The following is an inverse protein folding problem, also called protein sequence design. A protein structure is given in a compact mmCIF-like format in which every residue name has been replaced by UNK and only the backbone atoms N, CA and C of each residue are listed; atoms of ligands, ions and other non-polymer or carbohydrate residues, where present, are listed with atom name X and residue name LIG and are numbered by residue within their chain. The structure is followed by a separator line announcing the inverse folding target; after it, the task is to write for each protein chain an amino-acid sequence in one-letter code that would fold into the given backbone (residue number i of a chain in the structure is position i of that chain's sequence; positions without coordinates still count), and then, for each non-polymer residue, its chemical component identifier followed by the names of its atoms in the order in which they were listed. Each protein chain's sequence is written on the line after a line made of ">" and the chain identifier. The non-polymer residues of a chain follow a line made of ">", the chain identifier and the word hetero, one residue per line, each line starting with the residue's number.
data_IF_786752754369
#
_entry.id   IF_786752754369
#
_cell.length_a   1.000
_cell.length_b   1.000
_cell.length_c   1.000
_cell.angle_alpha   90.00
_cell.angle_beta   90.00
_cell.angle_gamma   90.00
#
_symmetry.space_group_name_H-M   'P 1'
#
loop_
_entity.id
_entity.type
_entity.pdbx_description
1 polymer ?
#
# COMPACT_ATOMS: atom_id res chain seq x y z
N UNK A 1 -11.45 -25.14 16.35
CA UNK A 1 -11.79 -23.59 16.77
C UNK A 1 -12.39 -23.25 18.03
N UNK A 2 -12.37 -22.64 19.03
CA UNK A 2 -13.64 -22.15 20.42
C UNK A 2 -13.80 -20.79 19.94
N UNK A 3 -14.95 -20.37 20.35
CA UNK A 3 -15.21 -19.25 20.36
C UNK A 3 -16.44 -19.07 21.60
N UNK A 4 -15.70 -17.95 22.46
CA UNK A 4 -16.46 -17.71 23.97
C UNK A 4 -17.15 -16.42 23.91
N UNK A 5 -18.13 -16.03 24.29
CA UNK A 5 -19.36 -14.69 24.12
C UNK A 5 -18.96 -14.62 25.52
N UNK A 6 -18.50 -13.48 25.99
CA UNK A 6 -18.55 -12.76 27.47
C UNK A 6 -19.46 -11.83 27.79
N UNK A 7 -20.40 -12.12 28.39
CA UNK A 7 -21.63 -10.75 27.91
C UNK A 7 -21.44 -9.62 28.93
N UNK A 8 -20.19 -9.30 29.84
CA UNK A 8 -20.24 -8.66 30.09
C UNK A 8 -19.19 -6.93 29.47
N UNK A 9 -18.50 -7.56 28.45
CA UNK A 9 -17.27 -6.52 28.23
C UNK A 9 -17.74 -6.38 26.53
N UNK A 10 -18.64 -7.09 26.10
CA UNK A 10 -18.78 -6.82 24.58
C UNK A 10 -17.53 -7.17 23.61
N UNK A 11 -16.57 -8.48 24.69
CA UNK A 11 -15.66 -8.81 24.14
C UNK A 11 -15.63 -9.98 23.75
N UNK A 12 -15.59 -10.11 21.71
CA UNK A 12 -15.40 -11.65 21.62
C UNK A 12 -13.81 -12.08 21.29
N UNK A 13 -13.91 -12.95 21.91
CA UNK A 13 -12.19 -14.03 21.98
C UNK A 13 -12.94 -15.07 20.95
N UNK A 14 -11.83 -15.10 20.02
CA UNK A 14 -11.86 -16.25 19.03
C UNK A 14 -10.84 -16.97 18.86
N UNK A 15 -10.13 -18.23 19.15
CA UNK A 15 -9.69 -19.19 19.00
C UNK A 15 -8.71 -20.09 17.71
N UNK A 16 -8.15 -19.43 17.15
CA UNK A 16 -7.89 -20.48 15.60
C UNK A 16 -6.69 -21.82 16.20
N UNK A 17 -6.90 -22.58 15.35
CA UNK A 17 -6.36 -23.75 14.93
C UNK A 17 -4.98 -23.47 14.96
N UNK A 18 -4.35 -24.33 15.39
CA UNK A 18 -2.55 -24.41 14.96
C UNK A 18 -2.08 -24.60 13.59
N UNK A 19 -3.11 -25.01 12.69
CA UNK A 19 -3.01 -25.74 11.43
C UNK A 19 -3.39 -24.16 10.39
N UNK A 20 -4.33 -22.97 10.59
CA UNK A 20 -4.48 -21.68 10.29
C UNK A 20 -3.26 -21.05 10.33
N UNK A 21 -2.57 -20.97 11.38
CA UNK A 21 -0.86 -20.13 11.77
C UNK A 21 -0.34 -19.91 10.12
N UNK A 22 0.06 -20.93 9.35
CA UNK A 22 0.93 -20.64 8.17
C UNK A 22 0.29 -19.68 7.30
N UNK A 23 -0.90 -19.96 7.48
CA UNK A 23 -1.79 -18.97 6.07
C UNK A 23 -2.10 -17.92 6.81
N UNK A 24 -2.31 -17.02 8.07
CA UNK A 24 -2.30 -16.12 8.54
C UNK A 24 -1.26 -15.21 8.81
N UNK A 25 0.10 -15.89 8.77
CA UNK A 25 1.31 -15.49 9.01
C UNK A 25 1.66 -15.39 7.65
N UNK A 26 1.78 -15.80 6.19
CA UNK A 26 1.63 -15.42 5.30
C UNK A 26 0.93 -14.31 4.38
N UNK A 27 -0.29 -14.34 4.93
CA UNK A 27 -1.55 -13.07 5.11
C UNK A 27 -1.24 -11.72 5.58
N UNK A 28 0.13 -11.58 6.63
CA UNK A 28 1.04 -10.99 6.58
C UNK A 28 2.14 -10.53 6.01
N UNK A 29 2.80 -11.23 5.13
CA UNK A 29 3.45 -10.83 4.19
C UNK A 29 3.13 -10.51 2.70
N UNK A 30 2.02 -10.29 2.47
CA UNK A 30 1.61 -10.37 0.72
C UNK A 30 0.11 -9.74 0.94
N UNK A 31 -0.27 -8.99 2.42
CA UNK A 31 -2.08 -8.46 2.19
C UNK A 31 -2.21 -7.45 0.62
N UNK A 32 -3.10 -7.55 0.48
CA UNK A 32 -4.09 -6.50 -0.40
C UNK A 32 -4.71 -5.75 0.83
N UNK A 33 -4.03 -4.11 0.66
CA UNK A 33 -4.84 -3.50 1.98
C UNK A 33 -6.19 -3.43 1.75
N UNK A 34 -7.72 -3.38 2.35
CA UNK A 34 -8.68 -3.26 1.65
C UNK A 34 -9.36 -2.32 3.07
N UNK A 35 -9.91 -1.42 2.91
CA UNK A 35 -10.60 -0.70 4.10
C UNK A 35 -11.46 -1.38 4.79
N UNK A 36 -10.96 -1.79 6.06
CA UNK A 36 -12.43 -2.85 6.54
C UNK A 36 -13.73 -2.48 6.67
N UNK A 37 -13.77 -0.55 6.41
CA UNK A 37 -14.75 0.32 6.29
C UNK A 37 -16.15 -0.37 4.98
N UNK A 38 -15.04 -0.86 3.97
CA UNK A 38 -15.42 -0.85 2.42
C UNK A 38 -16.18 -2.07 2.60
N UNK A 39 -15.78 -3.50 3.17
CA UNK A 39 -15.69 -4.71 3.42
C UNK A 39 -17.23 -4.91 4.50
N UNK A 40 -17.73 -3.98 5.49
CA UNK A 40 -18.58 -4.57 6.63
C UNK A 40 -19.58 -4.17 6.62
N UNK A 41 -19.63 -3.06 5.44
CA UNK A 41 -20.98 -2.62 4.57
C UNK A 41 -21.47 -3.49 3.07
N UNK A 42 -20.47 -4.60 2.86
CA UNK A 42 -20.63 -5.85 2.07
C UNK A 42 -21.68 -6.89 2.69
N UNK A 43 -22.48 -7.38 2.41
CA UNK A 43 -23.68 -8.09 2.87
C UNK A 43 -23.53 -9.59 1.63
N UNK A 44 -22.92 -9.48 0.05
CA UNK A 44 -23.43 -10.51 -0.47
C UNK A 44 -21.81 -11.17 -0.52
N UNK A 45 -21.85 -12.31 -0.37
CA UNK A 45 -20.48 -13.24 -0.38
C UNK A 45 -19.61 -12.75 -1.52
N UNK A 46 -20.46 -12.43 -3.03
CA UNK A 46 -20.14 -12.15 -4.24
C UNK A 46 -19.26 -10.67 -4.61
N UNK A 47 -19.89 -9.39 -3.96
CA UNK A 47 -19.66 -8.40 -3.51
C UNK A 47 -18.34 -8.13 -2.85
N UNK A 48 -17.76 -9.48 -1.75
CA UNK A 48 -16.71 -9.09 -0.90
C UNK A 48 -15.99 -9.92 -1.36
N UNK A 49 -16.17 -10.84 -2.56
CA UNK A 49 -14.99 -11.88 -3.57
C UNK A 49 -14.33 -10.81 -4.51
N UNK A 50 -15.13 -10.05 -5.32
CA UNK A 50 -15.21 -9.09 -6.64
C UNK A 50 -14.43 -7.95 -5.66
N UNK A 51 -14.98 -7.66 -4.68
CA UNK A 51 -14.38 -5.87 -4.19
C UNK A 51 -12.96 -6.16 -3.98
N UNK A 52 -12.47 -7.31 -2.83
CA UNK A 52 -11.10 -8.01 -2.84
C UNK A 52 -10.46 -8.11 -4.24
N UNK A 53 -10.73 -8.71 -5.16
CA UNK A 53 -10.29 -8.77 -6.51
C UNK A 53 -9.94 -7.15 -7.37
N UNK A 54 -11.15 -6.35 -7.49
CA UNK A 54 -10.74 -5.26 -7.74
C UNK A 54 -9.69 -4.35 -6.88
N UNK A 55 -9.45 -4.37 -5.70
CA UNK A 55 -8.96 -3.81 -4.46
C UNK A 55 -7.48 -4.43 -4.99
N UNK A 56 -7.28 -5.81 -5.29
CA UNK A 56 -5.80 -6.41 -5.83
C UNK A 56 -5.56 -5.90 -6.69
N UNK A 57 -6.26 -5.52 -7.87
CA UNK A 57 -5.52 -5.03 -9.41
C UNK A 57 -5.66 -3.43 -8.94
N UNK A 58 -6.25 -2.51 -8.53
CA UNK A 58 -6.25 -1.06 -8.23
C UNK A 58 -4.92 -0.56 -7.60
N UNK A 59 -4.53 -1.55 -6.57
CA UNK A 59 -3.59 -1.00 -5.61
C UNK A 59 -1.89 -1.34 -6.20
N UNK A 60 -2.23 -2.75 -7.18
CA UNK A 60 -1.23 -3.11 -8.41
C UNK A 60 -1.29 -1.28 -9.05
N UNK A 61 -2.13 -1.06 -9.92
CA UNK A 61 -2.32 0.10 -10.63
C UNK A 61 -1.59 1.10 -9.47
N UNK A 62 -2.45 1.58 -8.69
CA UNK A 62 -1.61 3.17 -7.97
C UNK A 62 -0.09 2.80 -7.23
N UNK A 63 0.18 1.38 -7.19
CA UNK A 63 1.38 1.03 -7.05
C UNK A 63 2.51 1.89 -7.85
N UNK A 64 2.31 0.92 -9.39
CA UNK A 64 2.85 1.51 -10.75
C UNK A 64 2.63 2.41 -11.51
N UNK A 65 1.52 3.30 -11.37
CA UNK A 65 1.49 4.45 -12.00
C UNK A 65 2.34 5.41 -11.94
N UNK A 66 3.51 5.91 -12.59
CA UNK A 66 4.09 6.86 -12.79
C UNK A 66 5.56 6.67 -12.59
N UNK A 67 5.33 5.24 -12.48
CA UNK A 67 7.22 4.41 -11.69
C UNK A 67 7.14 4.01 -13.75
N UNK A 68 8.20 3.66 -13.94
CA UNK A 68 9.02 3.00 -15.37
C UNK A 68 8.82 1.54 -15.11
N UNK A 69 8.56 1.00 -14.12
CA UNK A 69 8.51 -0.24 -14.32
C UNK A 69 7.69 -1.51 -15.17
N UNK A 70 6.42 -0.63 -15.52
CA UNK A 70 5.63 -1.36 -16.18
C UNK A 70 5.41 -0.41 -17.80
N UNK A 71 4.96 -1.06 -18.40
CA UNK A 71 4.48 -0.47 -19.54
C UNK A 71 2.81 -0.25 -19.33
N UNK A 72 2.91 1.36 -20.63
CA UNK A 72 1.26 1.60 -20.22
C UNK A 72 0.05 0.80 -20.57
N UNK A 73 0.70 -0.08 -21.30
CA UNK A 73 -0.49 -1.18 -21.47
C UNK A 73 -0.66 -2.05 -19.89
N UNK A 74 0.16 -2.12 -19.54
CA UNK A 74 0.45 -3.08 -18.39
C UNK A 74 -0.34 -2.24 -17.52
N UNK A 75 -0.20 -1.20 -17.08
CA UNK A 75 -0.58 0.15 -16.18
C UNK A 75 -2.16 -0.16 -16.27
N UNK A 76 -2.77 -0.03 -17.74
CA UNK A 76 -3.44 0.06 -18.31
C UNK A 76 -4.71 -0.81 -17.53
N UNK A 77 -4.11 -2.42 -17.79
CA UNK A 77 -5.38 -3.58 -17.59
C UNK A 77 -5.10 -3.53 -16.15
N UNK A 78 -4.18 -3.04 -14.90
CA UNK A 78 -3.86 -3.27 -13.40
C UNK A 78 -5.42 -1.96 -13.52
N UNK A 79 -5.31 -1.35 -14.06
CA UNK A 79 -6.56 -0.11 -13.97
C UNK A 79 -8.04 -0.72 -14.21
N UNK A 80 -7.79 -1.76 -15.63
CA UNK A 80 -9.13 -1.80 -15.87
C UNK A 80 -8.75 -3.20 -15.92
N UNK A 81 -9.35 -4.25 -15.56
CA UNK A 81 -8.71 -5.46 -15.67
C UNK A 81 -9.82 -6.35 -16.17
N UNK A 82 -9.26 -7.53 -17.12
CA UNK A 82 -10.25 -8.33 -18.21
C UNK A 82 -10.18 -9.69 -17.17
N UNK A 83 -11.54 -10.34 -17.59
CA UNK A 83 -11.28 -11.69 -16.56
C UNK A 83 -12.23 -12.54 -17.54
N UNK A 84 -11.36 -14.02 -17.57
CA UNK A 84 -11.98 -15.23 -18.59
C UNK A 84 -13.64 -15.26 -17.87
N UNK A 85 -14.60 -15.64 -18.85
CA UNK A 85 -15.87 -16.09 -17.77
C UNK A 85 -15.84 -17.22 -16.76
N UNK A 86 -14.87 -17.92 -17.79
CA UNK A 86 -14.97 -19.78 -16.49
C UNK A 86 -14.23 -19.16 -15.63
N UNK A 87 -13.20 -18.20 -15.04
CA UNK A 87 -12.09 -17.95 -14.70
C UNK A 87 -12.94 -16.90 -13.39
N UNK A 88 -13.79 -16.13 -13.90
CA UNK A 88 -14.77 -15.58 -13.21
C UNK A 88 -15.58 -16.78 -12.20
N UNK A 89 -16.14 -17.31 -12.98
CA UNK A 89 -17.23 -18.29 -12.42
C UNK A 89 -16.43 -19.02 -11.58
N UNK A 90 -14.97 -19.65 -11.42
CA UNK A 90 -14.18 -20.26 -10.45
C UNK A 90 -13.97 -19.37 -9.21
N UNK A 91 -13.63 -17.85 -9.47
CA UNK A 91 -13.28 -16.87 -8.41
C UNK A 91 -14.50 -16.61 -7.67
N UNK A 92 -15.51 -16.77 -8.31
CA UNK A 92 -17.04 -16.71 -7.46
C UNK A 92 -17.47 -18.21 -6.88
N UNK A 93 -16.78 -18.91 -7.50
CA UNK A 93 -17.11 -20.64 -6.97
C UNK A 93 -18.98 -20.77 -7.08
N UNK A 94 -18.59 -20.48 -8.62
CA UNK A 94 -20.62 -20.51 -9.35
C UNK A 94 -20.33 -21.20 -10.76
N UNK A 95 -18.88 -22.37 -10.40
CA UNK A 95 -18.84 -22.87 -11.96
C UNK A 95 -20.08 -23.84 -12.59
N UNK A 96 -20.72 -24.42 -11.70
CA UNK A 96 -22.08 -25.76 -11.76
C UNK A 96 -23.35 -24.74 -11.60
N UNK A 97 -23.31 -23.40 -10.95
CA UNK A 97 -24.30 -22.09 -10.58
C UNK A 97 -24.43 -21.07 -11.70
N UNK A 98 -25.92 -20.75 -12.11
CA UNK A 98 -26.30 -19.69 -13.00
C UNK A 98 -25.46 -20.51 -14.36
N UNK A 99 -25.84 -21.41 -14.81
CA UNK A 99 -25.90 -21.84 -16.24
C UNK A 99 -25.52 -20.58 -17.29
N UNK A 100 -26.96 -20.04 -17.47
CA UNK A 100 -27.30 -19.06 -18.15
C UNK A 100 -26.22 -18.03 -17.85
N UNK A 101 -25.54 -17.30 -18.78
CA UNK A 101 -24.87 -15.91 -18.54
C UNK A 101 -25.64 -14.59 -18.25
N UNK A 102 -27.14 -14.41 -18.28
CA UNK A 102 -27.90 -14.04 -18.23
C UNK A 102 -27.88 -14.24 -16.53
N UNK A 103 -28.74 -14.97 -16.16
CA UNK A 103 -28.60 -15.51 -14.64
C UNK A 103 -27.37 -15.26 -13.37
N UNK A 104 -26.45 -15.63 -14.30
CA UNK A 104 -24.97 -15.08 -14.05
C UNK A 104 -25.24 -13.64 -13.67
N UNK A 105 -24.78 -12.71 -14.62
CA UNK A 105 -24.41 -11.10 -15.53
C UNK A 105 -26.02 -10.97 -13.88
N UNK A 106 -26.88 -11.39 -13.72
CA UNK A 106 -27.76 -10.35 -13.37
C UNK A 106 -27.99 -10.87 -11.40
N UNK A 107 -27.21 -12.07 -10.86
CA UNK A 107 -27.77 -12.63 -9.60
C UNK A 107 -26.02 -12.26 -8.89
N UNK A 108 -25.05 -12.32 -9.89
CA UNK A 108 -23.39 -12.51 -9.39
C UNK A 108 -22.82 -10.97 -9.63
N UNK A 109 -23.06 -10.43 -11.31
CA UNK A 109 -22.46 -8.92 -11.41
C UNK A 109 -22.88 -8.22 -10.73
N UNK A 110 -24.16 -8.11 -11.29
CA UNK A 110 -24.87 -6.84 -11.37
C UNK A 110 -24.77 -6.35 -10.00
N UNK A 111 -25.73 -7.37 -8.83
CA UNK A 111 -25.87 -7.54 -7.83
C UNK A 111 -24.48 -6.94 -6.95
N UNK A 112 -23.50 -7.49 -7.14
CA UNK A 112 -22.14 -7.01 -6.46
C UNK A 112 -21.57 -5.96 -7.11
N UNK A 113 -21.56 -5.81 -8.22
CA UNK A 113 -21.34 -4.11 -8.52
C UNK A 113 -22.24 -3.41 -7.88
N UNK A 114 -23.43 -3.82 -7.83
CA UNK A 114 -24.17 -2.19 -7.07
C UNK A 114 -23.87 -2.12 -6.17
N UNK A 115 -24.04 -3.35 -5.18
CA UNK A 115 -23.44 -3.12 -3.56
C UNK A 115 -22.02 -2.38 -3.50
N UNK A 116 -20.88 -2.52 -4.29
CA UNK A 116 -19.63 -2.18 -3.98
C UNK A 116 -19.64 -0.85 -4.30
N UNK A 117 -20.35 -0.49 -5.68
CA UNK A 117 -20.58 0.96 -6.06
C UNK A 117 -21.50 1.69 -4.56
N UNK A 118 -22.01 1.32 -3.98
CA UNK A 118 -23.08 1.88 -3.26
C UNK A 118 -22.16 2.19 -2.33
N UNK A 119 -21.45 0.97 -1.59
CA UNK A 119 -20.79 1.16 -0.25
C UNK A 119 -19.61 1.14 -0.01
N UNK A 120 -18.96 1.49 -1.18
CA UNK A 120 -17.62 1.57 -1.14
C UNK A 120 -16.83 2.60 -1.55
N UNK A 121 -15.52 3.20 -1.62
CA UNK A 121 -15.03 3.60 -2.49
C UNK A 121 -15.15 3.87 -4.01
N UNK A 122 -14.83 2.45 -4.41
CA UNK A 122 -14.76 2.31 -5.98
C UNK A 122 -16.62 2.43 -6.78
N UNK A 123 -16.04 3.08 -8.02
CA UNK A 123 -17.06 3.19 -8.78
C UNK A 123 -16.91 2.16 -10.21
N UNK A 124 -17.74 1.41 -10.56
CA UNK A 124 -16.84 0.19 -11.14
C UNK A 124 -18.39 -0.34 -12.20
N UNK A 125 -18.07 -0.18 -13.77
CA UNK A 125 -18.78 -0.46 -14.73
C UNK A 125 -17.65 -1.85 -15.38
N UNK A 126 -18.75 -2.47 -16.55
CA UNK A 126 -18.21 -3.57 -17.38
C UNK A 126 -18.71 -3.72 -18.35
N UNK A 127 -18.03 -3.96 -19.08
CA UNK A 127 -18.51 -4.27 -20.27
C UNK A 127 -18.19 -6.27 -20.86
N UNK A 128 -19.00 -6.27 -21.63
CA UNK A 128 -19.27 -8.09 -21.93
C UNK A 128 -18.31 -8.34 -23.19
N UNK A 129 -17.16 -9.19 -23.26
CA UNK A 129 -16.67 -9.31 -24.36
C UNK A 129 -16.79 -10.24 -24.88
N UNK A 130 -17.45 -10.63 -26.03
CA UNK A 130 -18.06 -11.66 -27.29
C UNK A 130 -16.90 -12.32 -27.68
N UNK A 131 -16.81 -13.65 -27.85
CA UNK A 131 -16.67 -14.63 -29.51
C UNK A 131 -17.61 -15.34 -29.65
N UNK A 132 -17.61 -14.82 -30.87
CA UNK A 132 -19.30 -15.22 -31.81
C UNK A 132 -20.63 -15.11 -30.80
N UNK A 133 -21.39 -16.09 -30.52
CA UNK A 133 -22.56 -15.88 -30.00
C UNK A 133 -22.13 -15.63 -28.26
N UNK A 134 -21.05 -16.36 -27.75
CA UNK A 134 -21.18 -16.56 -26.64
C UNK A 134 -19.91 -15.52 -26.01
N UNK A 135 -20.77 -15.10 -24.62
CA UNK A 135 -19.56 -14.06 -23.86
C UNK A 135 -18.31 -14.88 -23.63
N UNK A 136 -17.17 -14.52 -23.61
CA UNK A 136 -15.86 -15.31 -23.03
C UNK A 136 -15.07 -14.71 -22.05
N UNK A 137 -15.59 -13.22 -21.75
CA UNK A 137 -15.26 -12.94 -20.70
C UNK A 137 -15.96 -11.25 -20.60
N UNK A 138 -14.94 -10.66 -19.17
CA UNK A 138 -15.38 -9.10 -18.79
C UNK A 138 -14.59 -8.56 -18.97
N UNK A 139 -14.75 -7.41 -18.99
CA UNK A 139 -13.76 -6.74 -19.16
C UNK A 139 -13.97 -4.85 -17.94
N UNK A 140 -13.59 -5.04 -17.02
CA UNK A 140 -13.74 -3.78 -16.01
C UNK A 140 -13.53 -2.52 -16.15
N UNK A 141 -14.19 -1.64 -15.59
CA UNK A 141 -13.45 -0.02 -15.47
C UNK A 141 -13.91 0.52 -13.61
N UNK A 142 -12.80 0.78 -13.52
CA UNK A 142 -12.54 0.67 -12.01
C UNK A 142 -11.65 2.23 -12.19
N UNK A 143 -12.78 3.12 -11.42
CA UNK A 143 -12.79 4.41 -10.49
C UNK A 143 -12.61 4.75 -9.07
N UNK A 144 -12.00 5.66 -8.38
CA UNK A 144 -11.82 6.09 -6.96
C UNK A 144 -12.58 7.24 -6.79
N UNK A 145 -14.22 6.82 -5.93
CA UNK A 145 -14.80 8.35 -5.47
C UNK A 145 -14.16 8.55 -4.13
N UNK A 146 -14.05 9.97 -4.03
CA UNK A 146 -13.64 10.61 -3.07
C UNK A 146 -13.80 9.44 -1.50
N UNK A 147 -12.45 9.22 -0.91
CA UNK A 147 -12.97 8.38 -0.29
C UNK A 147 -14.20 9.25 1.16
N UNK A 148 -14.94 8.27 1.89
CA UNK A 148 -15.52 8.44 2.87
C UNK A 148 -14.51 8.04 4.17
N UNK A 149 -14.56 9.41 5.14
CA UNK A 149 -13.53 9.18 5.94
C UNK A 149 -13.75 7.88 6.82
N UNK A 150 -12.23 7.64 7.33
CA UNK A 150 -11.60 6.51 8.67
C UNK A 150 -13.35 5.92 9.13
N UNK A 151 -13.41 4.50 9.84
CA UNK A 151 -14.09 3.60 10.39
C UNK A 151 -14.98 4.38 11.22
N UNK A 152 -16.32 4.76 11.26
CA UNK A 152 -17.06 5.50 12.47
C UNK A 152 -16.94 4.90 13.76
N UNK A 153 -16.75 3.98 13.66
CA UNK A 153 -16.19 3.18 15.52
C UNK A 153 -15.15 3.66 16.01
N UNK A 154 -14.12 4.14 15.22
CA UNK A 154 -13.05 4.02 15.96
C UNK A 154 -12.74 5.70 16.37
N UNK A 155 -13.71 6.46 15.90
CA UNK A 155 -13.72 8.05 16.53
C UNK A 155 -14.21 8.42 18.15
N UNK A 156 -14.58 7.10 19.11
CA UNK A 156 -14.87 7.17 20.05
C UNK A 156 -13.94 6.05 21.35
N UNK A 157 -13.24 5.57 20.24
CA UNK A 157 -12.70 4.19 20.93
C UNK A 157 -11.57 4.99 21.52
N UNK A 158 -11.63 5.05 23.13
CA UNK A 158 -10.33 6.24 23.99
C UNK A 158 -9.05 5.32 24.07
N UNK A 159 -9.07 4.03 23.42
CA UNK A 159 -7.39 3.31 23.33
C UNK A 159 -7.01 4.24 22.14
N UNK A 160 -8.13 3.76 20.36
CA UNK A 160 -7.19 4.38 19.59
C UNK A 160 -6.81 6.01 19.23
N UNK A 161 -7.45 6.43 20.36
CA UNK A 161 -7.66 8.05 19.99
C UNK A 161 -6.17 8.15 21.01
N UNK A 162 -5.51 7.39 21.66
CA UNK A 162 -4.65 6.81 22.54
C UNK A 162 -3.42 6.90 22.04
N UNK A 163 -3.56 5.94 21.00
CA UNK A 163 -2.89 5.09 20.09
C UNK A 163 -2.30 6.51 18.90
N UNK A 164 -3.21 7.16 18.06
CA UNK A 164 -3.01 7.99 17.08
C UNK A 164 -2.39 9.16 17.80
N UNK A 165 -2.56 9.75 19.12
CA UNK A 165 -2.13 10.85 19.63
C UNK A 165 -0.66 10.57 19.60
N UNK A 166 -0.74 9.21 20.32
CA UNK A 166 0.86 8.98 20.55
C UNK A 166 1.42 8.97 19.15
N UNK A 167 1.19 7.95 18.14
CA UNK A 167 2.04 8.39 16.82
C UNK A 167 1.82 9.58 16.20
N UNK A 168 1.34 10.23 16.39
CA UNK A 168 1.22 11.70 16.06
C UNK A 168 2.17 12.55 16.80
N UNK A 169 2.48 12.43 17.83
CA UNK A 169 3.87 13.05 18.93
C UNK A 169 5.22 12.03 18.86
N UNK A 170 5.03 11.03 18.32
CA UNK A 170 6.61 9.84 17.90
C UNK A 170 6.45 10.86 16.88
N UNK A 171 5.45 11.34 15.91
CA UNK A 171 6.27 11.16 14.23
C UNK A 171 6.58 13.06 14.45
N UNK A 172 5.77 14.26 15.37
CA UNK A 172 6.37 15.45 15.59
C UNK A 172 7.60 15.15 16.30
N UNK A 173 7.54 14.25 17.28
CA UNK A 173 9.47 14.31 17.89
C UNK A 173 10.58 14.42 16.87
N UNK A 174 10.11 13.14 16.14
CA UNK A 174 11.35 12.89 15.42
C UNK A 174 11.29 14.17 13.90
N UNK A 175 10.29 14.84 13.71
CA UNK A 175 9.99 15.85 12.85
C UNK A 175 10.83 16.79 13.46
N UNK A 176 10.63 16.78 14.64
CA UNK A 176 11.46 18.07 15.32
C UNK A 176 13.20 17.68 15.72
N UNK A 177 13.67 16.73 15.48
CA UNK A 177 14.80 15.97 15.79
C UNK A 177 15.49 15.97 14.78
N UNK A 178 14.89 15.84 13.41
CA UNK A 178 15.07 15.90 11.86
C UNK A 178 15.70 17.03 11.75
N UNK A 179 14.62 17.70 11.58
CA UNK A 179 15.25 19.45 11.38
C UNK A 179 16.19 20.59 12.18
N UNK A 180 16.70 20.15 13.34
CA UNK A 180 17.84 20.37 13.80
C UNK A 180 18.93 20.03 13.90
N UNK A 181 18.99 18.23 12.78
CA UNK A 181 19.94 17.23 12.53
C UNK A 181 21.04 17.68 11.67
N UNK A 182 22.25 18.05 11.56
CA UNK A 182 22.93 18.58 10.55
C UNK A 182 23.33 17.44 9.36
N UNK A 183 22.59 16.92 8.86
CA UNK A 183 22.21 15.85 8.26
C UNK A 183 21.10 16.55 7.19
N UNK A 184 20.34 17.21 8.12
CA UNK A 184 19.71 17.93 7.46
C UNK A 184 19.96 19.48 6.11
N UNK A 185 20.59 20.04 7.44
CA UNK A 185 21.82 20.70 6.43
C UNK A 185 22.64 20.28 5.51
N UNK A 186 23.50 19.29 5.40
CA UNK A 186 24.33 18.80 4.20
C UNK A 186 23.13 18.67 3.13
N UNK A 187 22.00 18.08 3.31
CA UNK A 187 21.10 17.23 2.02
C UNK A 187 20.94 18.52 1.41
N UNK A 188 20.39 19.89 2.18
CA UNK A 188 19.65 20.99 1.60
C UNK A 188 20.92 21.92 0.96
N UNK A 189 21.88 21.79 1.57
CA UNK A 189 23.36 22.45 0.82
C UNK A 189 23.89 21.61 -0.54
N UNK A 190 23.37 20.31 -0.41
CA UNK A 190 23.40 19.45 -1.98
C UNK A 190 22.24 19.73 -2.75
N UNK A 191 21.31 20.46 -2.53
CA UNK A 191 19.59 20.63 -3.08
C UNK A 191 19.02 18.86 -3.58
N UNK A 192 19.36 18.37 -2.33
CA UNK A 192 18.60 16.94 -2.33
C UNK A 192 17.58 17.95 -1.49
N UNK A 193 17.13 18.00 -0.98
CA UNK A 193 15.86 18.57 -0.18
C UNK A 193 15.91 20.11 -0.32
N UNK A 194 14.44 20.41 -0.35
CA UNK A 194 14.21 21.96 -0.25
C UNK A 194 13.20 22.23 0.61
N UNK A 195 13.53 23.44 0.74
CA UNK A 195 12.25 23.99 2.07
C UNK A 195 11.27 23.72 1.93
N UNK A 196 10.31 23.02 0.98
CA UNK A 196 8.84 22.40 0.93
C UNK A 196 8.75 21.24 1.96
N UNK A 197 10.26 20.16 1.06
CA UNK A 197 10.49 19.28 2.46
C UNK A 197 10.80 19.24 3.55
N UNK A 198 11.50 20.30 3.95
CA UNK A 198 11.84 20.55 5.23
C UNK A 198 10.41 21.01 5.66
N UNK A 199 9.48 21.37 5.63
CA UNK A 199 7.63 21.91 6.08
C UNK A 199 6.91 20.22 6.19
N UNK A 200 7.44 19.03 5.16
CA UNK A 200 6.96 17.49 5.46
C UNK A 200 7.07 17.20 6.68
N UNK A 201 6.12 16.88 7.77
CA UNK A 201 6.12 16.39 9.10
C UNK A 201 7.05 15.02 8.38
N UNK A 202 5.95 14.32 7.80
CA UNK A 202 5.86 12.85 7.35
C UNK A 202 7.69 12.47 6.72
N UNK A 203 7.74 13.42 5.62
CA UNK A 203 9.14 13.11 5.08
C UNK A 203 10.14 13.01 6.19
N UNK A 204 10.37 14.20 6.69
CA UNK A 204 11.19 14.81 7.57
C UNK A 204 11.51 13.42 8.80
N UNK A 205 10.33 13.28 9.28
CA UNK A 205 10.25 12.31 10.36
C UNK A 205 10.90 10.74 9.96
N UNK A 206 10.50 10.53 8.26
CA UNK A 206 11.02 9.44 7.97
C UNK A 206 12.86 9.34 7.41
N UNK A 207 13.20 10.52 7.39
CA UNK A 207 14.53 11.09 6.92
C UNK A 207 15.20 10.70 8.12
N UNK A 208 14.62 11.19 9.45
CA UNK A 208 15.11 10.90 10.84
C UNK A 208 15.53 9.73 11.25
N UNK A 209 13.82 8.82 10.95
CA UNK A 209 13.72 7.25 11.21
C UNK A 209 14.68 6.36 10.00
N UNK A 210 15.01 6.32 9.07
CA UNK A 210 15.91 5.71 8.24
C UNK A 210 16.63 5.87 7.38
N UNK A 211 17.46 7.28 7.78
CA UNK A 211 18.24 7.66 6.32
C UNK A 211 19.63 7.83 7.45
N UNK A 212 19.09 8.60 8.83
CA UNK A 212 19.94 9.65 9.28
C UNK A 212 21.01 8.29 10.71
N UNK A 213 19.84 7.47 11.04
CA UNK A 213 21.10 6.44 11.57
C UNK A 213 22.15 5.76 10.98
N UNK A 214 21.63 5.95 9.32
CA UNK A 214 22.54 5.06 8.47
C UNK A 214 23.77 6.10 8.50
N UNK A 215 23.85 7.40 8.35
CA UNK A 215 24.57 8.68 8.15
C UNK A 215 25.69 8.53 9.78
N UNK A 216 24.94 8.30 10.59
CA UNK A 216 25.81 7.92 12.12
C UNK A 216 26.78 7.14 11.93
N UNK A 217 26.32 5.98 11.12
CA UNK A 217 26.86 4.93 11.27
C UNK A 217 28.13 4.87 9.76
N UNK A 218 27.69 5.71 9.15
CA UNK A 218 29.03 6.45 8.09
C UNK A 218 29.80 7.38 8.61
N UNK A 219 28.94 7.86 9.67
CA UNK A 219 30.10 9.05 10.34
C UNK A 219 30.91 8.23 11.40
N UNK A 220 31.17 7.43 11.99
CA UNK A 220 31.66 6.66 12.64
C UNK A 220 32.93 5.78 12.21
N UNK A 221 32.53 5.75 10.87
CA UNK A 221 33.47 4.55 9.57
C UNK A 221 34.35 5.53 8.76
N UNK A 222 33.67 6.55 8.36
CA UNK A 222 34.79 7.99 7.51
C UNK A 222 34.87 9.16 8.55
N UNK A 223 34.33 9.59 9.35
CA UNK A 223 34.31 10.78 9.67
C UNK A 223 32.90 11.53 9.02
N UNK A 224 32.63 12.92 9.59
CA UNK A 224 31.89 13.47 8.86
C UNK A 224 31.92 14.18 7.61
N UNK A 225 33.29 13.87 7.51
CA UNK A 225 33.56 14.57 5.74
C UNK A 225 33.42 13.28 4.52
N UNK A 226 33.64 11.70 5.23
CA UNK A 226 32.46 11.05 4.45
C UNK A 226 31.37 11.03 4.28
N UNK A 227 30.35 11.74 5.22
CA UNK A 227 29.19 11.84 5.09
C UNK A 227 28.87 13.00 3.94
N UNK A 228 29.81 13.98 3.84
CA UNK A 228 29.58 14.82 3.28
C UNK A 228 29.73 14.49 1.84
N UNK A 229 30.68 13.48 1.90
CA UNK A 229 31.37 13.03 0.18
C UNK A 229 30.59 12.56 -0.34
N UNK A 230 29.93 11.06 0.28
CA UNK A 230 29.05 10.82 -0.08
C UNK A 230 27.81 11.15 -0.76
N UNK A 231 27.14 12.42 0.16
CA UNK A 231 25.80 12.99 -0.10
C UNK A 231 26.35 14.10 -1.39
N UNK A 232 27.51 14.41 -1.31
CA UNK A 232 27.98 15.19 -2.82
C UNK A 232 27.69 14.67 -3.52
N UNK A 233 28.34 12.82 -3.67
CA UNK A 233 28.48 11.98 -4.66
C UNK A 233 27.08 11.51 -5.10
N UNK A 234 25.93 11.34 -4.35
CA UNK A 234 24.77 11.26 -5.15
C UNK A 234 23.91 12.28 -5.17
N UNK A 235 24.20 13.66 -4.92
CA UNK A 235 23.18 15.18 -5.53
C UNK A 235 24.67 14.97 -7.28
N UNK A 236 25.83 14.96 -7.28
CA UNK A 236 26.06 14.74 -8.61
C UNK A 236 25.52 13.56 -9.54
N UNK A 237 25.43 12.66 -9.47
CA UNK A 237 25.20 11.34 -10.14
C UNK A 237 24.07 10.95 -9.81
N UNK A 238 22.64 11.89 -9.52
CA UNK A 238 21.29 11.92 -9.75
C UNK A 238 21.04 12.57 -11.29
N UNK A 239 21.72 12.31 -12.31
CA UNK A 239 21.53 12.30 -13.86
C UNK A 239 21.07 11.21 -14.17
N UNK A 240 19.55 10.74 -14.31
CA UNK A 240 19.17 9.44 -14.60
C UNK A 240 17.60 9.43 -13.36
N UNK A 241 17.89 9.34 -12.77
CA UNK A 241 16.97 8.76 -11.49
C UNK A 241 16.03 9.88 -11.44
N UNK A 242 15.61 10.66 -12.14
CA UNK A 242 13.81 11.91 -12.18
C UNK A 242 12.63 11.42 -11.66
N UNK A 243 12.67 9.90 -12.13
CA UNK A 243 11.46 8.97 -11.55
C UNK A 243 11.77 8.38 -10.12
N UNK A 244 13.09 8.47 -9.21
CA UNK A 244 13.43 8.32 -8.03
C UNK A 244 13.39 9.30 -6.81
N UNK A 245 13.38 10.83 -7.59
CA UNK A 245 13.35 11.65 -6.58
C UNK A 245 11.84 12.04 -6.43
N UNK A 246 10.92 11.08 -7.06
CA UNK A 246 9.50 11.52 -5.87
C UNK A 246 9.48 10.76 -4.75
N UNK A 247 10.64 9.86 -3.83
CA UNK A 247 10.66 9.59 -2.63
C UNK A 247 12.43 9.72 -2.35
N UNK A 248 12.29 11.04 -1.89
CA UNK A 248 13.56 11.03 -1.49
C UNK A 248 14.46 10.49 -0.75
N UNK A 249 13.72 9.91 0.40
CA UNK A 249 13.81 9.07 1.63
C UNK A 249 14.31 7.99 1.44
N UNK A 250 13.74 7.19 0.33
CA UNK A 250 13.98 5.90 -0.11
C UNK A 250 15.26 6.06 -0.85
N UNK A 251 15.46 6.83 -1.88
CA UNK A 251 16.46 6.46 -2.54
C UNK A 251 17.65 7.48 -1.70
N UNK A 252 17.55 7.96 -0.89
CA UNK A 252 18.81 8.21 -0.21
C UNK A 252 19.46 7.09 0.80
N UNK A 253 18.35 6.15 1.76
CA UNK A 253 18.48 5.39 2.39
C UNK A 253 19.00 4.28 1.60
N UNK A 254 18.30 3.91 0.20
CA UNK A 254 18.95 3.13 -0.52
C UNK A 254 20.81 2.61 -1.11
N UNK A 255 21.07 4.52 -1.28
CA UNK A 255 22.17 4.90 -1.62
C UNK A 255 23.11 4.73 -0.51
N UNK A 256 23.03 5.08 0.69
CA UNK A 256 23.96 5.09 2.07
C UNK A 256 23.89 3.10 2.19
N UNK A 257 22.89 2.57 2.18
CA UNK A 257 23.15 1.03 2.70
C UNK A 257 23.98 0.25 1.30
N UNK A 258 24.25 0.71 0.30
CA UNK A 258 25.05 0.27 -0.80
C UNK A 258 26.44 0.96 -0.40
N UNK A 259 26.58 1.91 -0.09
CA UNK A 259 27.32 2.69 -0.16
C UNK A 259 28.30 2.12 1.51
N UNK A 260 27.63 1.50 2.62
CA UNK A 260 28.09 1.20 3.95
C UNK A 260 28.58 -0.29 3.51
N UNK A 261 28.15 -0.93 2.87
CA UNK A 261 28.82 -2.18 2.45
C UNK A 261 30.19 -2.24 1.93
N UNK A 262 30.26 -1.21 0.65
CA UNK A 262 31.42 -0.93 0.12
C UNK A 262 32.45 -0.54 1.44
N UNK A 263 32.19 0.24 2.14
CA UNK A 263 33.06 1.01 3.04
C UNK A 263 33.48 -0.27 4.07
N UNK A 264 32.76 -1.22 3.98
CA UNK A 264 32.80 -2.17 5.61
C UNK A 264 34.02 -3.08 4.90
N UNK A 265 33.86 -3.63 3.85
CA UNK A 265 34.71 -4.29 2.93
C UNK A 265 35.66 -3.99 2.81
N UNK A 266 36.11 -2.50 2.33
CA UNK A 266 37.25 -1.76 2.18
C UNK A 266 38.22 -1.52 3.83
N UNK A 267 37.37 -1.89 4.81
CA UNK A 267 38.05 -1.66 5.97
C UNK A 267 38.60 -2.89 6.99
N UNK A 268 38.24 -4.24 5.91
CA UNK A 268 38.82 -5.38 6.91
C UNK A 268 40.24 -6.33 6.23
N UNK A 269 40.50 -5.76 5.42
CA UNK A 269 41.90 -5.23 4.85
C UNK A 269 42.84 -4.28 5.60
#
# INVERSE_FOLDING_TARGET
>A
SSSEWNDYNDVVAIKFTEDIMPYLIDLKRNFTQYLITDIMELNSKYSIILYKWFSMNYNQYDTYKGTSKRTKNQINQMKNPYIDIQELRKMTNTVSEYERIFDFEKNILKTALEEINKHTHFSITYDKIKKGRSISGIQFYIDKKVAKNSLPYKENDSEYIKDKVQQEQEQQELFNKAVQNKYTTILGENLLIGFRDMQDVTKMANLQKQVYPLYDELKKLRGMNGVKYHVSYVANHKNGAESQLQNIVKYLKRSIEQYLQIVKIQNID
#
